data_IF_299172132025
#
_entry.id   IF_299172132025
#
_cell.length_a   1.000
_cell.length_b   1.000
_cell.length_c   1.000
_cell.angle_alpha   90.00
_cell.angle_beta   90.00
_cell.angle_gamma   90.00
#
_symmetry.space_group_name_H-M   'P 1'
#
loop_
_entity.id
_entity.type
_entity.pdbx_description
1 polymer ?
#
# COMPACT_ATOMS: atom_id res chain seq x y z
N UNK A 1 -16.13 16.98 11.33
CA UNK A 1 -17.50 16.22 10.98
C UNK A 1 -17.59 17.02 9.74
N UNK A 2 -18.04 18.32 9.84
CA UNK A 2 -18.83 19.67 8.52
C UNK A 2 -18.35 19.01 7.10
N UNK A 3 -18.97 18.91 6.55
CA UNK A 3 -18.56 18.44 4.96
C UNK A 3 -18.01 20.10 4.27
N UNK A 4 -16.80 19.70 4.19
CA UNK A 4 -16.04 20.89 3.74
C UNK A 4 -15.75 21.07 1.68
N UNK A 5 -15.51 19.60 1.63
CA UNK A 5 -15.61 19.78 0.00
C UNK A 5 -16.38 18.08 -0.86
N UNK A 6 -17.07 18.78 -1.49
CA UNK A 6 -17.29 17.85 -2.77
C UNK A 6 -16.52 17.27 -3.75
N UNK A 7 -16.81 16.15 -4.38
CA UNK A 7 -15.82 15.71 -5.68
C UNK A 7 -17.22 16.38 -6.97
N UNK A 8 -16.14 16.22 -7.94
CA UNK A 8 -17.24 17.01 -9.01
C UNK A 8 -16.66 16.14 -9.99
N UNK A 9 -16.02 14.87 -9.80
CA UNK A 9 -16.23 13.25 -10.84
C UNK A 9 -15.87 12.66 -9.86
N UNK A 10 -15.03 11.62 -10.31
CA UNK A 10 -14.61 10.40 -9.90
C UNK A 10 -13.75 10.91 -8.11
N UNK A 11 -14.05 10.63 -7.14
CA UNK A 11 -13.58 11.08 -5.78
C UNK A 11 -14.57 10.87 -4.67
N UNK A 12 -14.31 11.43 -3.60
CA UNK A 12 -14.99 11.17 -2.34
C UNK A 12 -15.06 12.77 -1.59
N UNK A 13 -16.45 12.65 -0.39
CA UNK A 13 -16.35 14.05 0.37
C UNK A 13 -14.84 14.03 1.13
N UNK A 14 -14.93 15.62 1.35
CA UNK A 14 -14.11 15.96 2.72
C UNK A 14 -14.65 16.58 3.74
N UNK A 15 -14.40 16.41 4.82
CA UNK A 15 -14.88 16.68 6.32
C UNK A 15 -13.59 17.45 6.90
N UNK A 16 -14.08 18.50 7.49
CA UNK A 16 -13.70 18.99 9.02
C UNK A 16 -13.07 18.04 9.57
N UNK A 17 -11.32 17.58 9.77
CA UNK A 17 -11.66 17.20 11.25
C UNK A 17 -11.30 17.18 12.22
N UNK A 18 -11.12 18.82 12.55
CA UNK A 18 -10.88 19.39 13.63
C UNK A 18 -12.47 20.43 14.18
N UNK A 19 -12.69 20.82 15.03
CA UNK A 19 -13.25 22.25 15.21
C UNK A 19 -12.56 23.32 15.22
N UNK A 20 -12.87 24.37 14.51
CA UNK A 20 -12.37 25.21 14.02
C UNK A 20 -13.07 26.66 13.36
N UNK A 21 -12.48 27.26 12.68
CA UNK A 21 -12.86 28.36 11.80
C UNK A 21 -11.59 28.41 10.55
N UNK A 22 -12.55 28.18 9.33
CA UNK A 22 -11.75 28.10 7.62
C UNK A 22 -11.10 29.59 7.80
N UNK A 23 -9.69 29.70 7.30
CA UNK A 23 -8.79 30.61 7.53
C UNK A 23 -8.77 31.18 6.09
N UNK A 24 -8.43 29.89 5.38
CA UNK A 24 -8.26 30.09 3.86
C UNK A 24 -9.03 29.13 2.62
N UNK A 25 -8.97 29.40 1.66
CA UNK A 25 -9.12 28.36 0.44
C UNK A 25 -8.16 29.06 -0.52
N UNK A 26 -7.15 27.41 -0.82
CA UNK A 26 -6.98 27.56 -1.99
C UNK A 26 -6.73 27.01 -2.83
N UNK A 27 -6.48 26.88 -4.22
CA UNK A 27 -6.62 26.12 -5.36
C UNK A 27 -6.78 24.94 -4.77
N UNK A 28 -5.39 24.04 -4.15
CA UNK A 28 -5.44 23.08 -3.32
C UNK A 28 -5.45 22.56 -2.08
N UNK A 29 -6.00 23.46 -1.68
CA UNK A 29 -6.34 23.22 -0.04
C UNK A 29 -7.67 23.78 0.57
N UNK A 30 -7.67 23.77 1.91
CA UNK A 30 -8.63 24.32 3.20
C UNK A 30 -8.21 24.48 3.95
N UNK A 31 -7.44 25.82 4.80
CA UNK A 31 -6.69 25.66 5.67
C UNK A 31 -7.72 26.05 7.28
N UNK A 32 -7.73 25.21 7.92
CA UNK A 32 -8.55 25.35 9.59
C UNK A 32 -7.62 25.86 10.50
N UNK A 33 -7.84 26.93 11.26
CA UNK A 33 -7.32 27.31 12.36
C UNK A 33 -7.99 26.34 13.33
N UNK A 34 -7.73 25.40 14.07
CA UNK A 34 -8.26 24.74 15.06
C UNK A 34 -8.61 25.19 16.48
N UNK A 35 -9.35 25.45 17.15
CA UNK A 35 -9.84 25.36 18.34
C UNK A 35 -8.92 25.01 19.24
N UNK A 36 -8.62 25.69 20.28
CA UNK A 36 -8.06 25.30 21.29
C UNK A 36 -8.32 23.63 22.39
N UNK A 37 -10.03 23.52 22.10
CA UNK A 37 -10.42 22.81 22.84
C UNK A 37 -11.18 22.09 21.63
N UNK A 38 -10.50 20.91 21.19
CA UNK A 38 -11.45 20.09 20.73
C UNK A 38 -12.62 18.92 21.86
N UNK A 39 -13.81 18.83 20.90
CA UNK A 39 -14.27 17.76 21.21
C UNK A 39 -14.78 16.38 20.35
N UNK A 40 -14.68 15.33 21.50
CA UNK A 40 -14.85 14.33 20.35
C UNK A 40 -16.08 14.16 20.53
N UNK A 41 -16.45 14.42 19.25
CA UNK A 41 -18.63 14.55 19.08
C UNK A 41 -17.67 14.79 16.81
N UNK A 42 -18.59 14.36 16.51
CA UNK A 42 -18.94 15.27 15.22
C UNK A 42 -20.34 15.51 14.44
N UNK A 43 -20.18 16.30 13.05
CA UNK A 43 -21.19 15.55 12.85
C UNK A 43 -22.00 14.73 11.56
N UNK A 44 -22.93 13.83 12.30
CA UNK A 44 -22.95 12.83 11.37
C UNK A 44 -23.48 12.93 10.09
N UNK A 45 -22.97 11.61 9.27
CA UNK A 45 -23.56 11.81 7.66
C UNK A 45 -25.00 11.39 7.57
N UNK A 46 -25.46 11.54 6.73
CA UNK A 46 -26.92 11.33 6.47
C UNK A 46 -27.40 9.55 6.77
N UNK A 47 -28.52 9.26 7.06
CA UNK A 47 -29.14 8.16 6.71
C UNK A 47 -29.34 7.50 5.52
N UNK A 48 -29.18 6.71 5.12
CA UNK A 48 -29.77 5.56 3.72
C UNK A 48 -29.10 4.49 3.90
N UNK A 49 -29.05 3.72 2.54
CA UNK A 49 -28.80 2.27 2.53
C UNK A 49 -27.19 2.47 2.93
N UNK A 50 -26.77 0.76 2.98
CA UNK A 50 -25.12 1.06 3.24
C UNK A 50 -24.40 1.58 2.30
N UNK A 51 -24.74 1.39 1.31
CA UNK A 51 -23.71 1.80 0.11
C UNK A 51 -23.80 3.48 -0.19
N UNK A 52 -25.12 4.06 0.16
CA UNK A 52 -25.29 5.19 0.60
C UNK A 52 -24.01 6.10 1.42
N UNK A 53 -24.57 5.42 2.84
CA UNK A 53 -23.55 6.21 3.83
C UNK A 53 -22.16 5.55 3.42
N UNK A 54 -21.88 4.98 3.18
CA UNK A 54 -20.19 4.70 2.56
C UNK A 54 -19.92 5.57 1.83
N UNK A 55 -20.69 6.18 0.71
CA UNK A 55 -20.21 7.16 -0.41
C UNK A 55 -20.63 8.42 -0.08
N UNK A 56 -21.19 8.57 1.21
CA UNK A 56 -21.85 10.19 2.23
C UNK A 56 -20.86 10.47 2.92
N UNK A 57 -20.29 8.75 3.84
CA UNK A 57 -18.82 9.14 4.85
C UNK A 57 -17.39 9.90 4.13
N UNK A 58 -17.23 9.75 2.80
CA UNK A 58 -16.43 9.70 1.80
C UNK A 58 -14.93 8.86 2.57
N UNK A 59 -15.20 7.34 1.98
CA UNK A 59 -14.55 6.70 2.86
C UNK A 59 -13.68 6.54 0.95
N UNK A 60 -12.81 6.47 1.48
CA UNK A 60 -11.28 5.77 0.51
C UNK A 60 -10.40 4.78 0.45
N UNK A 61 -9.87 3.95 -0.40
CA UNK A 61 -9.03 2.93 -0.08
C UNK A 61 -8.23 3.41 0.65
N UNK A 62 -7.57 2.95 1.79
CA UNK A 62 -6.96 3.85 2.75
C UNK A 62 -5.29 3.00 3.02
N UNK A 63 -5.54 2.15 1.92
CA UNK A 63 -4.26 1.58 2.29
C UNK A 63 -3.07 2.06 0.67
N UNK A 64 -3.45 2.66 0.63
CA UNK A 64 -2.78 3.59 -0.55
C UNK A 64 -3.59 4.55 -1.45
N UNK A 65 -4.11 3.59 -3.13
CA UNK A 65 -4.75 4.99 -4.28
C UNK A 65 -5.38 5.33 -3.99
N UNK A 66 -5.80 5.77 -2.83
CA UNK A 66 -7.24 6.46 -2.67
C UNK A 66 -8.65 6.39 -3.27
N UNK A 67 -8.59 4.76 -4.27
CA UNK A 67 -9.73 5.21 -5.06
C UNK A 67 -11.33 4.91 -4.28
N UNK A 68 -12.29 5.61 -4.78
CA UNK A 68 -13.74 5.67 -3.99
C UNK A 68 -14.47 4.44 -3.59
N UNK A 69 -14.25 4.07 -2.08
CA UNK A 69 -15.18 2.65 -1.44
C UNK A 69 -16.13 2.62 -1.72
N UNK A 70 -17.19 3.62 -2.18
CA UNK A 70 -18.52 3.60 -2.49
C UNK A 70 -18.55 3.17 -3.79
N UNK A 71 -17.12 3.60 -4.75
CA UNK A 71 -17.55 2.83 -6.22
C UNK A 71 -16.83 2.04 -6.51
N UNK A 72 -16.33 1.29 -5.74
CA UNK A 72 -15.46 -0.07 -5.81
C UNK A 72 -16.95 -0.88 -5.22
N UNK A 73 -17.72 -0.99 -4.11
CA UNK A 73 -18.46 -1.87 -3.02
C UNK A 73 -19.57 -1.30 -4.16
N UNK A 74 -20.11 -0.81 -5.30
CA UNK A 74 -21.22 -0.41 -5.98
C UNK A 74 -20.89 -1.79 -7.33
N UNK A 75 -21.13 -2.94 -7.02
CA UNK A 75 -21.27 -4.40 -7.33
C UNK A 75 -22.39 -5.04 -6.97
N UNK A 76 -23.11 -5.83 -7.74
CA UNK A 76 -23.41 -6.79 -7.14
C UNK A 76 -22.50 -8.65 -7.83
N UNK A 77 -21.66 -8.86 -7.18
CA UNK A 77 -20.88 -10.37 -6.97
C UNK A 77 -21.82 -11.28 -7.16
N UNK A 78 -23.32 -11.70 -6.75
CA UNK A 78 -23.73 -12.61 -7.06
C UNK A 78 -24.20 -12.89 -8.55
N UNK A 79 -24.60 -11.60 -8.90
CA UNK A 79 -25.13 -11.56 -10.61
C UNK A 79 -23.76 -11.43 -11.32
N UNK A 80 -22.54 -11.17 -11.01
CA UNK A 80 -21.84 -11.15 -11.65
C UNK A 80 -20.77 -12.26 -12.13
N UNK A 81 -20.94 -12.58 -13.45
CA UNK A 81 -20.27 -13.72 -13.81
C UNK A 81 -18.74 -13.47 -14.04
N UNK A 82 -17.64 -14.65 -13.23
CA UNK A 82 -16.99 -15.15 -13.58
C UNK A 82 -16.11 -14.88 -14.91
N UNK A 83 -15.38 -13.58 -15.57
CA UNK A 83 -14.70 -13.52 -16.57
C UNK A 83 -13.91 -14.96 -17.33
N UNK A 84 -13.83 -14.71 -18.45
CA UNK A 84 -12.84 -15.93 -19.21
C UNK A 84 -11.71 -15.47 -18.64
N UNK A 85 -10.54 -16.64 -18.50
CA UNK A 85 -9.20 -16.77 -18.03
C UNK A 85 -8.29 -16.60 -19.22
N UNK A 86 -7.72 -15.84 -19.38
CA UNK A 86 -6.36 -16.42 -20.41
C UNK A 86 -5.63 -17.32 -19.81
N UNK A 87 -5.60 -18.37 -20.85
CA UNK A 87 -4.49 -19.50 -20.68
C UNK A 87 -3.50 -19.39 -20.43
N UNK A 88 -2.89 -18.30 -21.61
CA UNK A 88 -0.85 -18.19 -21.10
C UNK A 88 -0.56 -17.59 -19.78
N UNK A 89 -1.99 -17.00 -18.98
CA UNK A 89 -1.53 -16.67 -17.30
C UNK A 89 -2.06 -17.70 -16.63
N UNK A 90 -2.67 -18.44 -16.80
CA UNK A 90 -3.40 -19.50 -15.79
C UNK A 90 -3.68 -21.27 -16.66
N UNK A 91 -1.90 -21.51 -16.94
CA UNK A 91 -1.93 -22.72 -17.92
C UNK A 91 -2.28 -23.73 -17.03
N UNK A 92 -2.48 -23.59 -15.43
CA UNK A 92 -2.82 -25.20 -14.19
C UNK A 92 -3.88 -25.04 -13.92
N UNK A 93 -5.08 -24.08 -14.79
CA UNK A 93 -6.52 -24.02 -14.48
C UNK A 93 -7.37 -24.71 -15.76
N UNK A 94 -8.30 -25.64 -15.60
CA UNK A 94 -8.98 -25.57 -16.69
C UNK A 94 -9.62 -25.10 -17.27
N UNK A 95 -9.94 -25.18 -18.54
CA UNK A 95 -10.32 -23.89 -19.56
C UNK A 95 -11.86 -24.01 -19.20
N UNK A 96 -12.45 -24.52 -18.66
CA UNK A 96 -13.91 -24.43 -17.82
C UNK A 96 -13.93 -23.94 -16.17
N UNK A 97 -12.72 -23.39 -15.36
CA UNK A 97 -12.30 -23.34 -14.18
C UNK A 97 -13.48 -22.20 -14.02
N UNK A 98 -14.20 -22.42 -13.02
CA UNK A 98 -15.02 -21.74 -12.08
C UNK A 98 -14.78 -21.11 -10.79
N UNK A 99 -15.28 -20.08 -9.87
CA UNK A 99 -15.52 -20.03 -8.50
C UNK A 99 -16.35 -20.17 -8.27
N UNK A 100 -16.66 -21.22 -6.85
CA UNK A 100 -17.53 -21.46 -7.13
C UNK A 100 -18.68 -20.30 -6.16
N UNK A 101 -17.81 -19.77 -5.21
CA UNK A 101 -18.08 -18.64 -4.72
C UNK A 101 -17.70 -16.68 -5.17
N UNK A 102 -18.32 -16.09 -4.56
CA UNK A 102 -17.90 -14.76 -4.54
C UNK A 102 -17.35 -14.26 -3.25
N UNK A 103 -16.04 -13.17 -3.30
CA UNK A 103 -15.15 -12.75 -2.44
C UNK A 103 -15.11 -11.74 -1.75
N UNK A 104 -15.57 -10.85 -0.67
CA UNK A 104 -14.18 -9.73 0.15
C UNK A 104 -13.03 -10.41 -0.14
N UNK A 105 -11.86 -9.97 -0.38
CA UNK A 105 -10.53 -10.10 -0.20
C UNK A 105 -9.88 -9.01 0.72
N UNK A 106 -9.85 -9.46 2.11
CA UNK A 106 -9.16 -8.41 3.04
C UNK A 106 -7.95 -8.31 2.60
N UNK A 107 -7.12 -7.23 2.19
CA UNK A 107 -5.72 -6.83 2.35
C UNK A 107 -5.31 -6.18 3.58
N UNK A 108 -4.63 -7.29 4.52
CA UNK A 108 -3.94 -7.32 5.82
C UNK A 108 -2.26 -7.17 5.50
N UNK A 109 -2.19 -7.15 4.30
CA UNK A 109 -0.87 -8.27 3.55
C UNK A 109 0.47 -6.61 4.67
N UNK A 110 -0.04 -5.39 4.73
CA UNK A 110 1.11 -4.53 5.57
C UNK A 110 2.63 -4.99 4.72
N UNK A 111 2.41 -4.53 3.65
CA UNK A 111 3.55 -4.92 2.83
C UNK A 111 4.19 -3.68 2.65
N UNK A 112 3.88 -2.16 3.20
CA UNK A 112 4.96 -1.05 3.25
C UNK A 112 6.07 -1.78 4.39
N UNK A 113 7.39 -1.82 4.39
CA UNK A 113 8.35 -2.07 5.46
C UNK A 113 8.16 -1.32 6.98
N UNK A 114 8.21 -1.40 7.85
CA UNK A 114 8.29 -0.76 9.18
C UNK A 114 6.92 0.18 9.28
N UNK A 115 5.66 -0.08 8.68
CA UNK A 115 4.89 0.59 9.19
C UNK A 115 3.82 -0.39 9.62
N UNK A 116 3.41 -0.11 10.68
CA UNK A 116 2.69 -0.96 11.98
C UNK A 116 1.07 -0.92 12.18
N UNK A 117 0.33 0.00 11.55
CA UNK A 117 -0.88 0.77 12.13
C UNK A 117 -1.73 -0.12 11.96
N UNK A 118 -1.43 -0.47 10.27
CA UNK A 118 -2.44 -1.90 10.82
C UNK A 118 -2.70 -2.91 10.90
N UNK A 119 -1.91 -3.57 11.45
CA UNK A 119 -1.47 -4.42 12.19
C UNK A 119 -2.00 -4.25 13.41
N UNK A 120 -1.50 -3.30 14.43
CA UNK A 120 -2.01 -2.65 15.31
C UNK A 120 -3.85 -2.18 15.49
N UNK A 121 -4.05 -2.26 14.27
CA UNK A 121 -5.66 -1.86 14.47
C UNK A 121 -6.34 -3.19 14.65
N UNK A 122 -5.78 -4.46 13.29
CA UNK A 122 -6.18 -5.44 13.20
C UNK A 122 -6.22 -6.20 15.23
N UNK A 123 -5.55 -5.81 15.69
CA UNK A 123 -5.14 -6.68 17.07
C UNK A 123 -5.95 -5.68 18.07
N UNK A 124 -6.24 -4.42 17.80
CA UNK A 124 -7.07 -3.82 19.01
C UNK A 124 -8.53 -3.47 18.50
N UNK A 125 -8.84 -3.95 17.47
CA UNK A 125 -10.32 -3.22 17.07
C UNK A 125 -10.46 -4.72 15.94
N UNK A 126 -10.14 -5.77 16.28
CA UNK A 126 -10.52 -6.92 15.37
C UNK A 126 -11.92 -7.09 15.09
N UNK A 127 -13.64 -6.88 16.44
CA UNK A 127 -14.33 -6.80 15.79
C UNK A 127 -14.98 -5.93 14.56
N UNK A 128 -14.48 -4.68 15.09
CA UNK A 128 -14.86 -3.44 14.24
C UNK A 128 -14.66 -3.64 12.69
N UNK A 129 -13.24 -4.48 12.52
CA UNK A 129 -13.03 -4.50 11.07
C UNK A 129 -13.90 -5.61 10.91
N UNK A 130 -13.98 -6.68 11.69
CA UNK A 130 -14.92 -8.06 10.87
C UNK A 130 -16.54 -7.47 10.62
N UNK A 131 -16.91 -6.67 11.19
CA UNK A 131 -18.07 -5.82 11.26
C UNK A 131 -18.15 -5.18 9.69
N UNK A 132 -17.18 -4.48 9.54
CA UNK A 132 -17.20 -3.59 8.14
C UNK A 132 -16.91 -4.78 7.16
N UNK A 133 -16.09 -5.68 7.26
CA UNK A 133 -16.31 -6.71 6.32
C UNK A 133 -17.45 -7.13 5.61
N UNK A 134 -18.55 -7.66 7.32
CA UNK A 134 -19.52 -7.99 6.85
C UNK A 134 -20.58 -7.35 6.44
N UNK A 135 -20.11 -5.94 6.78
CA UNK A 135 -21.54 -5.47 5.76
C UNK A 135 -20.49 -4.48 4.42
N UNK A 136 -19.18 -5.07 3.86
CA UNK A 136 -18.95 -5.13 2.75
C UNK A 136 -19.28 -6.25 1.82
N UNK A 137 -19.34 -7.63 2.34
CA UNK A 137 -19.94 -8.61 1.72
C UNK A 137 -21.57 -8.51 1.39
N UNK A 138 -22.37 -7.91 2.95
CA UNK A 138 -23.60 -7.55 2.24
C UNK A 138 -24.02 -6.72 1.09
N UNK A 139 -22.84 -5.47 0.95
CA UNK A 139 -23.35 -4.31 -0.05
C UNK A 139 -23.10 -4.98 -1.16
N UNK A 140 -22.18 -5.85 -1.53
CA UNK A 140 -21.50 -6.25 -2.84
C UNK A 140 -22.60 -8.03 -2.83
N UNK A 141 -22.95 -8.13 -2.27
CA UNK A 141 -23.69 -9.61 -1.56
C UNK A 141 -22.61 -11.13 -2.46
N UNK A 142 -21.16 -10.54 -1.54
CA UNK A 142 -20.11 -11.64 -1.23
C UNK A 142 -20.84 -13.02 -0.56
N UNK A 143 -20.42 -13.87 -0.85
CA UNK A 143 -20.92 -14.86 -0.81
C UNK A 143 -19.97 -15.26 1.11
N UNK A 144 -18.27 -14.66 0.36
CA UNK A 144 -17.30 -15.57 1.36
C UNK A 144 -16.39 -14.02 1.85
N UNK A 145 -15.56 -14.12 2.58
CA UNK A 145 -14.58 -13.13 2.72
C UNK A 145 -13.63 -13.70 3.27
N UNK A 146 -12.12 -13.66 2.78
CA UNK A 146 -10.63 -13.71 3.41
C UNK A 146 -9.66 -12.81 3.19
N UNK A 147 -8.94 -13.01 5.04
CA UNK A 147 -8.07 -11.92 4.91
C UNK A 147 -6.76 -12.47 4.61
N UNK A 148 -6.21 -11.60 4.10
CA UNK A 148 -5.22 -12.12 3.30
C UNK A 148 -3.88 -11.29 4.08
N UNK A 149 -3.12 -11.69 5.00
CA UNK A 149 -2.34 -11.71 5.81
C UNK A 149 -0.72 -12.65 6.25
N UNK A 150 0.34 -11.68 6.08
CA UNK A 150 1.66 -11.79 6.31
C UNK A 150 1.43 -12.97 7.37
N UNK A 151 2.27 -14.38 7.11
CA UNK A 151 2.40 -15.24 8.30
C UNK A 151 3.06 -14.87 9.63
N UNK A 152 4.08 -13.86 9.31
CA UNK A 152 5.08 -13.51 10.34
C UNK A 152 4.07 -12.70 11.62
N UNK A 153 2.91 -12.10 11.34
CA UNK A 153 2.36 -11.31 12.40
C UNK A 153 0.61 -12.55 12.75
N UNK A 154 2.23 -13.24 13.62
CA UNK A 154 1.23 -14.51 14.64
C UNK A 154 0.37 -14.05 15.75
N UNK A 155 0.42 -12.70 16.09
CA UNK A 155 -0.67 -12.27 17.38
C UNK A 155 -1.87 -12.22 16.54
N UNK A 156 -1.78 -11.41 15.77
CA UNK A 156 -3.10 -10.63 14.90
C UNK A 156 -3.59 -11.74 14.30
N UNK A 157 -2.56 -12.89 13.81
CA UNK A 157 -3.50 -14.33 13.11
C UNK A 157 -4.24 -14.88 14.45
N UNK A 158 -3.94 -15.07 15.33
CA UNK A 158 -3.97 -15.65 16.77
C UNK A 158 -5.87 -14.97 17.44
N UNK A 159 -5.43 -13.75 17.28
CA UNK A 159 -6.67 -12.75 17.54
C UNK A 159 -7.34 -13.30 16.80
N UNK A 160 -7.57 -12.86 15.14
CA UNK A 160 -8.41 -13.00 14.48
C UNK A 160 -9.07 -14.17 14.34
N UNK A 161 -8.02 -15.30 14.10
CA UNK A 161 -8.29 -17.24 14.26
C UNK A 161 -9.93 -16.82 15.69
N UNK A 162 -9.21 -16.59 16.49
CA UNK A 162 -10.40 -17.10 17.66
C UNK A 162 -11.58 -16.13 17.43
N UNK A 163 -11.67 -14.71 16.94
CA UNK A 163 -12.68 -13.64 16.69
C UNK A 163 -13.51 -14.62 15.28
N UNK A 164 -13.01 -15.51 14.42
CA UNK A 164 -13.70 -15.76 13.28
C UNK A 164 -14.24 -17.04 13.60
N UNK A 165 -14.12 -17.89 14.78
CA UNK A 165 -14.96 -19.26 15.35
C UNK A 165 -16.38 -18.77 14.86
N UNK A 166 -17.22 -18.00 14.91
CA UNK A 166 -18.58 -17.85 14.65
C UNK A 166 -18.91 -17.49 13.51
N UNK A 167 -17.99 -17.27 12.77
CA UNK A 167 -17.84 -16.46 11.28
C UNK A 167 -17.80 -17.48 10.21
N UNK A 168 -18.39 -18.42 9.94
CA UNK A 168 -18.00 -19.73 9.00
C UNK A 168 -17.82 -19.47 7.88
N UNK A 169 -18.58 -17.82 7.42
CA UNK A 169 -17.92 -17.65 5.64
C UNK A 169 -16.78 -16.43 5.56
N UNK A 170 -16.09 -16.53 6.74
CA UNK A 170 -15.17 -15.98 6.76
C UNK A 170 -13.81 -16.56 7.38
N UNK A 171 -12.62 -16.42 6.44
CA UNK A 171 -11.58 -17.19 6.54
C UNK A 171 -9.94 -16.44 6.83
N UNK A 172 -8.96 -17.58 6.74
CA UNK A 172 -7.88 -16.45 6.80
C UNK A 172 -6.91 -16.95 5.82
N UNK A 173 -5.98 -16.59 4.79
CA UNK A 173 -4.77 -16.80 4.31
C UNK A 173 -3.79 -16.36 4.57
N UNK A 174 -2.87 -16.95 4.64
CA UNK A 174 -0.99 -16.81 5.09
C UNK A 174 -0.52 -16.29 3.88
N UNK A 175 0.17 -15.09 3.70
CA UNK A 175 0.78 -14.54 2.57
C UNK A 175 2.28 -14.73 3.11
N UNK A 176 2.85 -15.12 1.87
CA UNK A 176 4.60 -14.96 2.21
C UNK A 176 4.92 -13.46 2.46
N UNK A 177 6.08 -13.30 3.40
CA UNK A 177 6.78 -12.38 3.57
C UNK A 177 7.62 -11.75 2.45
N UNK A 178 6.87 -11.45 1.30
CA UNK A 178 7.81 -10.84 0.27
C UNK A 178 6.63 -10.09 -0.38
N UNK A 179 7.39 -8.74 -1.52
CA UNK A 179 6.91 -7.52 -2.10
C UNK A 179 6.54 -8.34 -3.67
N UNK A 180 5.60 -7.72 -4.13
CA UNK A 180 4.03 -7.01 -3.61
C UNK A 180 2.99 -7.64 -3.36
N UNK A 181 3.28 -8.58 -2.13
CA UNK A 181 2.13 -9.56 -1.82
C UNK A 181 0.59 -8.36 -1.85
N UNK A 182 0.99 -7.60 -1.35
CA UNK A 182 -0.49 -6.29 -1.23
C UNK A 182 -1.58 -5.82 -2.32
N UNK A 183 -0.71 -6.03 -3.90
CA UNK A 183 -0.98 -5.30 -4.95
C UNK A 183 -2.30 -6.56 -5.71
N UNK A 184 -3.52 -6.02 -5.24
CA UNK A 184 -4.97 -6.45 -5.58
C UNK A 184 -5.01 -8.05 -6.62
N UNK A 185 -4.50 -7.93 -7.72
CA UNK A 185 -3.77 -9.01 -8.37
C UNK A 185 -3.25 -9.99 -7.54
N UNK A 186 -1.99 -9.38 -7.24
CA UNK A 186 -1.08 -10.26 -6.04
C UNK A 186 -2.21 -10.72 -5.06
N UNK A 187 -2.94 -10.34 -4.40
CA UNK A 187 -4.34 -10.88 -3.54
C UNK A 187 -4.86 -11.66 -4.03
N UNK A 188 -5.61 -11.53 -5.24
CA UNK A 188 -6.37 -12.31 -5.79
C UNK A 188 -5.81 -13.92 -6.01
N UNK A 189 -4.91 -13.45 -6.94
CA UNK A 189 -3.84 -14.97 -7.05
C UNK A 189 -3.46 -15.69 -5.87
N UNK A 190 -2.99 -14.89 -4.42
CA UNK A 190 -2.69 -15.91 -3.58
C UNK A 190 -3.82 -16.70 -3.53
N UNK A 191 -5.11 -15.83 -2.83
CA UNK A 191 -6.44 -16.01 -2.11
C UNK A 191 -7.41 -17.02 -2.90
N UNK A 192 -7.10 -16.75 -4.43
CA UNK A 192 -8.64 -17.74 -5.23
C UNK A 192 -7.88 -17.94 -6.40
N UNK A 193 -6.32 -18.77 -6.63
CA UNK A 193 -5.08 -19.32 -8.10
C UNK A 193 -5.69 -18.90 -8.64
N UNK A 194 -6.48 -17.14 -9.33
CA UNK A 194 -6.69 -17.09 -10.85
C UNK A 194 -5.27 -15.55 -10.74
N UNK A 195 -4.92 -15.63 -11.87
CA UNK A 195 -3.69 -14.66 -12.63
C UNK A 195 -5.25 -14.03 -12.85
N UNK A 196 -5.05 -12.52 -12.74
CA UNK A 196 -5.86 -11.44 -13.69
C UNK A 196 -4.68 -11.00 -14.79
N UNK A 197 -4.92 -10.16 -15.83
CA UNK A 197 -4.19 -8.85 -16.70
C UNK A 197 -4.58 -8.04 -16.25
N UNK A 198 -3.34 -7.12 -16.79
CA UNK A 198 -3.21 -6.21 -16.34
C UNK A 198 -4.67 -5.10 -17.01
N UNK A 199 -5.71 -5.37 -17.18
CA UNK A 199 -6.73 -4.46 -17.56
C UNK A 199 -7.88 -5.23 -16.57
N UNK A 200 -7.96 -6.43 -16.53
CA UNK A 200 -9.14 -6.94 -15.15
C UNK A 200 -9.19 -6.54 -13.83
N UNK A 201 -10.03 -6.10 -13.14
CA UNK A 201 -10.51 -5.48 -12.33
C UNK A 201 -10.66 -7.01 -11.45
N UNK A 202 -10.52 -7.09 -10.22
CA UNK A 202 -10.93 -8.22 -8.98
C UNK A 202 -11.81 -8.93 -9.48
N UNK A 203 -13.14 -7.76 -9.75
CA UNK A 203 -14.63 -8.30 -10.24
C UNK A 203 -14.39 -9.29 -11.20
N UNK A 204 -13.63 -9.48 -12.08
CA UNK A 204 -13.16 -10.50 -12.91
C UNK A 204 -12.96 -11.70 -12.24
N UNK A 205 -12.53 -11.74 -11.39
CA UNK A 205 -12.90 -13.44 -10.63
C UNK A 205 -13.21 -13.31 -9.23
N UNK A 206 -14.60 -12.68 -9.49
CA UNK A 206 -15.96 -12.60 -8.52
C UNK A 206 -15.26 -11.79 -7.29
N UNK A 207 -14.49 -11.24 -7.68
CA UNK A 207 -14.29 -10.36 -5.80
C UNK A 207 -14.16 -8.91 -5.81
N UNK A 208 -13.78 -8.27 -4.81
CA UNK A 208 -13.51 -7.30 -4.30
C UNK A 208 -12.37 -7.24 -3.29
N UNK A 209 -11.03 -6.28 -3.61
CA UNK A 209 -10.33 -5.77 -2.49
C UNK A 209 -10.25 -4.61 -2.01
N UNK A 210 -10.27 -5.03 -0.43
CA UNK A 210 -10.89 -3.85 0.61
C UNK A 210 -9.69 -3.98 1.66
N UNK A 211 -9.02 -2.74 1.78
CA UNK A 211 -7.68 -2.45 3.03
C UNK A 211 -8.44 -3.03 3.78
N UNK A 212 -7.78 -3.42 5.38
CA UNK A 212 -8.23 -3.60 5.77
C UNK A 212 -8.42 -2.31 7.18
N UNK A 213 -7.91 -1.30 6.85
CA UNK A 213 -8.99 -0.11 7.86
C UNK A 213 -10.07 0.22 7.09
N UNK A 214 -9.92 0.66 5.79
CA UNK A 214 -10.95 0.73 4.49
C UNK A 214 -11.68 -0.03 5.29
N UNK A 215 -11.95 -1.23 5.79
CA UNK A 215 -13.39 -2.07 6.01
C UNK A 215 -13.57 -1.35 7.62
N UNK A 216 -12.53 -1.29 8.43
CA UNK A 216 -13.22 -0.96 10.02
C UNK A 216 -14.27 1.04 9.64
N UNK A 217 -13.19 1.61 8.46
CA UNK A 217 -14.14 2.97 7.92
C UNK A 217 -15.72 2.66 7.81
N UNK A 218 -15.63 1.82 6.96
CA UNK A 218 -17.43 1.06 6.69
C UNK A 218 -17.95 0.71 7.38
N UNK A 219 -17.14 0.11 8.94
CA UNK A 219 -18.25 0.06 10.12
C UNK A 219 -18.42 1.16 10.87
N UNK A 220 -17.71 1.86 11.09
CA UNK A 220 -17.81 3.92 11.34
C UNK A 220 -18.97 4.38 10.65
N UNK A 221 -18.92 4.20 9.39
CA UNK A 221 -19.89 4.70 8.15
C UNK A 221 -21.19 4.35 8.75
N UNK A 222 -21.24 3.32 8.75
CA UNK A 222 -22.67 2.34 9.31
C UNK A 222 -22.93 2.45 10.86
N UNK A 223 -22.33 2.11 11.35
CA UNK A 223 -22.63 1.95 12.67
C UNK A 223 -22.93 3.20 14.09
N UNK A 224 -21.82 4.30 13.16
CA UNK A 224 -21.70 5.55 13.54
C UNK A 224 -22.35 7.11 13.36
N UNK A 225 -22.41 6.23 11.73
CA UNK A 225 -22.22 7.47 11.09
C UNK A 225 -21.67 8.47 10.98
N UNK A 226 -20.17 8.00 11.04
CA UNK A 226 -19.13 8.93 11.39
C UNK A 226 -18.62 8.87 9.66
N UNK A 227 -18.32 10.13 9.40
CA UNK A 227 -17.74 10.76 8.29
C UNK A 227 -16.15 10.46 8.62
N UNK A 228 -15.59 10.09 7.47
CA UNK A 228 -14.35 9.79 7.35
C UNK A 228 -12.87 10.91 7.57
N UNK A 229 -13.18 11.07 8.94
CA UNK A 229 -12.17 12.25 9.14
C UNK A 229 -10.87 12.01 10.07
N UNK A 230 -10.43 10.81 10.57
CA UNK A 230 -9.47 10.43 11.03
C UNK A 230 -8.91 8.99 9.99
N UNK A 231 -7.29 9.18 9.97
CA UNK A 231 -6.29 8.02 9.67
C UNK A 231 -5.53 7.38 10.76
N UNK A 232 -5.19 5.96 10.28
CA UNK A 232 -4.29 5.90 11.99
C UNK A 232 -3.22 5.82 10.82
N UNK A 233 -1.92 5.69 11.36
CA UNK A 233 -0.54 5.83 10.82
C UNK A 233 0.70 5.67 11.29
N UNK A 234 1.45 5.22 10.67
CA UNK A 234 3.40 4.90 11.63
C UNK A 234 3.74 6.08 11.46
N UNK A 235 4.79 6.56 12.90
CA UNK A 235 5.30 7.64 12.24
C UNK A 235 6.87 7.00 12.46
N UNK A 236 8.40 7.10 12.02
CA UNK A 236 9.38 6.48 11.88
C UNK A 236 10.74 6.72 11.64
N UNK A 237 11.74 6.38 12.05
CA UNK A 237 12.97 6.51 11.25
C UNK A 237 14.22 7.43 11.69
N UNK A 238 14.73 8.19 11.48
CA UNK A 238 15.86 9.03 12.25
C UNK A 238 15.01 10.29 13.22
N UNK A 239 14.25 10.09 14.37
CA UNK A 239 13.62 10.27 15.12
C UNK A 239 14.59 10.36 16.92
N UNK A 240 14.70 11.61 17.70
CA UNK A 240 14.47 11.26 19.13
C UNK A 240 14.17 9.88 19.57
N UNK A 241 15.03 9.37 20.25
CA UNK A 241 14.77 8.11 21.18
C UNK A 241 14.45 6.93 20.19
N UNK A 242 14.99 6.99 19.33
CA UNK A 242 15.45 5.91 17.89
C UNK A 242 14.64 5.37 17.41
N UNK A 243 14.75 4.26 15.99
CA UNK A 243 14.38 4.34 15.31
C UNK A 243 13.01 3.22 15.29
N UNK A 244 12.47 3.23 16.39
CA UNK A 244 10.88 2.31 16.72
C UNK A 244 10.03 3.01 16.13
N UNK A 245 9.09 2.46 15.50
CA UNK A 245 7.29 2.47 15.28
C UNK A 245 6.80 3.47 16.27
N UNK A 246 6.50 4.73 15.83
CA UNK A 246 5.32 5.33 16.45
C UNK A 246 4.20 4.57 15.53
N UNK A 247 3.32 4.42 16.30
CA UNK A 247 1.83 4.00 15.80
C UNK A 247 1.08 4.96 16.44
N UNK A 248 0.26 5.86 15.53
CA UNK A 248 -0.59 7.02 16.22
C UNK A 248 -2.00 6.63 15.25
N UNK A 249 -3.61 6.19 16.16
CA UNK A 249 -5.12 5.58 15.98
C UNK A 249 -5.89 7.28 15.88
N UNK A 250 -6.29 7.17 14.52
CA UNK A 250 -7.57 7.84 14.84
C UNK A 250 -7.05 9.42 14.78
N UNK A 251 -5.79 9.41 13.78
CA UNK A 251 -5.13 11.00 13.51
C UNK A 251 -6.24 12.11 12.77
N UNK A 252 -6.41 13.05 13.33
CA UNK A 252 -7.15 13.82 12.36
C UNK A 252 -6.37 14.38 11.27
N UNK A 253 -7.54 14.01 9.93
CA UNK A 253 -6.96 14.22 8.39
C UNK A 253 -6.23 15.77 8.24
N UNK A 254 -5.80 15.89 8.04
CA UNK A 254 -4.97 17.45 7.52
C UNK A 254 -3.91 17.88 8.37
N UNK A 255 -3.56 17.00 9.62
CA UNK A 255 -2.29 17.72 10.72
C UNK A 255 -1.21 17.50 9.80
N UNK A 256 -0.30 18.42 10.18
CA UNK A 256 0.94 18.42 9.15
C UNK A 256 2.10 17.47 9.41
N UNK A 257 2.72 16.94 8.28
CA UNK A 257 3.70 15.73 8.52
C UNK A 257 4.88 16.04 9.75
N UNK A 258 5.08 17.31 9.90
CA UNK A 258 6.16 18.49 10.71
C UNK A 258 5.19 17.94 12.28
N UNK A 259 4.04 17.92 12.65
CA UNK A 259 3.37 18.13 14.08
C UNK A 259 3.39 16.13 14.33
N UNK A 260 3.36 15.18 13.16
CA UNK A 260 3.23 14.03 13.91
C UNK A 260 4.49 13.68 13.75
N UNK A 261 5.28 14.39 13.38
CA UNK A 261 7.05 13.80 13.41
C UNK A 261 7.32 14.69 14.89
N UNK A 262 6.99 15.53 15.35
CA UNK A 262 6.80 16.35 16.89
C UNK A 262 6.51 15.26 17.76
N UNK A 263 5.31 15.03 17.38
CA UNK A 263 4.61 14.01 18.31
C UNK A 263 5.12 12.53 18.45
N UNK A 264 6.00 12.08 18.25
CA UNK A 264 6.94 11.03 17.34
C UNK A 264 8.35 11.12 18.05
N UNK A 265 8.69 12.80 18.54
CA UNK A 265 9.62 13.26 19.20
C UNK A 265 10.72 13.95 18.54
N UNK A 266 10.32 14.41 17.25
CA UNK A 266 11.23 14.96 16.82
C UNK A 266 12.71 14.20 15.62
N UNK A 267 12.70 14.84 15.00
CA UNK A 267 14.14 14.43 14.04
C UNK A 267 15.31 14.64 14.60
N UNK A 268 16.23 13.63 14.68
CA UNK A 268 17.26 13.22 15.32
C UNK A 268 18.63 14.14 14.58
N UNK A 269 19.21 14.84 14.41
CA UNK A 269 19.79 15.65 13.68
C UNK A 269 19.40 16.33 11.66
N UNK A 270 20.99 15.87 11.18
CA UNK A 270 20.76 15.84 9.86
C UNK A 270 19.91 14.63 9.45
N UNK A 271 18.70 14.83 8.44
CA UNK A 271 18.46 13.45 7.68
C UNK A 271 18.46 14.09 6.28
N UNK A 272 17.94 12.64 5.78
CA UNK A 272 18.04 12.85 4.19
C UNK A 272 16.98 13.45 3.17
N UNK A 273 15.77 12.75 3.66
CA UNK A 273 14.17 13.03 3.01
C UNK A 273 13.02 12.76 4.34
N UNK A 274 12.16 13.14 4.06
CA UNK A 274 10.51 12.53 4.30
C UNK A 274 10.18 12.55 3.73
N UNK A 275 9.29 11.04 4.01
CA UNK A 275 8.79 10.19 2.88
C UNK A 275 6.96 10.46 3.63
N UNK A 276 6.57 10.80 2.97
CA UNK A 276 4.11 10.39 2.99
C UNK A 276 4.12 9.25 2.42
N UNK A 277 3.83 8.41 3.26
CA UNK A 277 3.52 6.92 2.30
C UNK A 277 4.03 5.78 3.07
N UNK A 278 4.59 4.68 2.63
CA UNK A 278 5.38 3.80 3.23
C UNK A 278 7.03 3.65 2.17
N UNK A 279 7.69 3.22 2.90
CA UNK A 279 9.17 2.64 2.09
C UNK A 279 9.18 2.70 0.57
N UNK A 280 8.23 1.79 0.24
CA UNK A 280 8.24 1.38 -1.25
C UNK A 280 7.75 2.50 -2.13
N UNK A 281 6.19 2.78 -1.54
CA UNK A 281 5.33 3.55 -2.98
C UNK A 281 5.10 5.17 -1.77
N UNK A 282 5.86 5.42 -1.36
CA UNK A 282 5.53 6.98 -0.57
C UNK A 282 6.36 7.51 -1.38
N UNK A 283 6.13 8.68 -1.22
CA UNK A 283 6.49 9.99 -2.32
C UNK A 283 7.49 11.37 -0.72
N UNK A 284 9.09 12.00 -1.97
CA UNK A 284 9.25 12.64 -0.69
C UNK A 284 8.38 14.03 -0.30
N UNK A 285 8.34 14.28 0.39
CA UNK A 285 7.74 15.21 1.40
C UNK A 285 7.77 16.73 2.09
N UNK A 286 7.19 17.60 2.46
CA UNK A 286 7.90 18.72 3.34
C UNK A 286 7.08 18.65 4.86
N UNK A 287 7.63 19.49 5.71
CA UNK A 287 6.94 19.20 7.25
C UNK A 287 5.79 19.88 7.45
N UNK A 288 5.50 20.70 6.18
CA UNK A 288 4.12 21.27 6.34
C UNK A 288 2.79 20.96 5.34
N UNK A 289 3.39 20.00 4.89
CA UNK A 289 2.30 18.91 3.96
C UNK A 289 1.50 18.48 4.86
N UNK A 290 -0.16 17.94 4.67
CA UNK A 290 -0.98 17.62 5.35
C UNK A 290 -0.74 16.47 5.11
N UNK A 291 -1.26 15.77 6.00
CA UNK A 291 -1.75 14.12 5.84
C UNK A 291 -3.19 14.31 5.47
N UNK A 292 -3.36 13.16 4.83
CA UNK A 292 -4.42 12.32 3.93
C UNK A 292 -5.39 11.25 4.29
N UNK A 293 -6.13 11.08 4.08
CA UNK A 293 -6.94 9.38 3.75
C UNK A 293 -6.14 8.10 3.54
N UNK A 294 -4.71 8.64 3.14
CA UNK A 294 -4.27 7.44 2.05
C UNK A 294 -2.66 7.77 3.26
N UNK A 295 -2.43 8.68 3.78
CA UNK A 295 -1.05 8.57 4.64
C UNK A 295 -0.90 7.52 5.66
N UNK A 296 -0.70 6.21 5.20
CA UNK A 296 -0.53 5.50 6.18
C UNK A 296 0.73 5.55 7.13
N UNK A 297 1.69 6.53 6.65
CA UNK A 297 2.96 6.18 7.38
C UNK A 297 3.94 7.88 6.85
N UNK A 298 4.56 7.85 7.65
CA UNK A 298 5.41 9.55 7.96
C UNK A 298 7.14 8.86 8.16
N UNK A 299 8.11 8.72 7.58
CA UNK A 299 9.33 8.23 7.13
C UNK A 299 10.79 9.20 7.32
N UNK A 300 11.29 9.63 8.37
CA UNK A 300 12.43 10.38 8.50
C UNK A 300 13.47 9.53 7.97
N UNK A 301 14.07 9.88 6.52
CA UNK A 301 15.26 8.74 6.44
C UNK A 301 16.70 9.55 7.20
N UNK A 302 17.62 8.82 7.29
CA UNK A 302 19.06 9.17 6.87
C UNK A 302 19.49 9.66 5.58
N UNK A 303 20.47 9.85 6.11
CA UNK A 303 21.60 10.91 5.03
C UNK A 303 21.57 10.11 3.86
N UNK A 304 22.11 10.38 2.68
CA UNK A 304 21.71 9.78 1.20
C UNK A 304 23.58 9.09 1.08
N UNK A 305 23.96 8.34 0.96
CA UNK A 305 25.79 7.92 0.14
C UNK A 305 26.11 8.71 -0.58
N UNK A 306 27.29 9.39 -0.57
CA UNK A 306 27.51 10.38 -1.77
C UNK A 306 28.20 9.45 -2.99
N UNK A 307 27.73 9.08 -4.27
CA UNK A 307 28.27 8.68 -5.36
C UNK A 307 30.09 9.41 -6.42
N UNK A 308 29.85 10.51 -5.64
CA UNK A 308 30.91 11.46 -6.57
C UNK A 308 31.01 11.48 -7.75
N UNK A 309 29.51 11.73 -8.25
CA UNK A 309 29.48 11.31 -10.00
C UNK A 309 29.35 10.34 -10.76
N UNK A 310 29.72 9.31 -9.79
CA UNK A 310 29.94 7.67 -10.49
C UNK A 310 28.25 8.02 -11.63
N UNK A 311 28.90 7.23 -12.32
CA UNK A 311 28.15 6.36 -13.56
C UNK A 311 26.37 5.55 -12.95
N UNK A 312 25.18 5.74 -13.28
CA UNK A 312 24.43 5.16 -12.64
C UNK A 312 23.28 4.36 -13.94
N UNK A 313 23.22 3.40 -13.65
CA UNK A 313 22.07 3.00 -14.28
C UNK A 313 20.59 2.96 -13.31
N UNK A 314 19.43 3.26 -14.05
CA UNK A 314 18.07 2.76 -13.75
C UNK A 314 17.51 1.47 -14.21
N UNK A 315 16.74 0.96 -13.00
CA UNK A 315 15.80 -0.31 -13.61
C UNK A 315 14.38 0.14 -13.27
N UNK A 316 13.95 0.45 -14.53
CA UNK A 316 12.51 0.69 -14.32
C UNK A 316 11.86 -0.65 -13.90
N UNK A 317 10.71 -0.59 -13.28
CA UNK A 317 9.53 -1.69 -13.47
C UNK A 317 8.23 -1.25 -12.67
N UNK A 318 7.21 -2.26 -13.11
CA UNK A 318 6.16 -1.44 -12.06
C UNK A 318 5.66 -1.81 -10.78
N UNK A 319 6.48 -2.63 -9.93
CA UNK A 319 6.31 -3.01 -8.80
C UNK A 319 6.88 -2.29 -7.67
N UNK A 320 7.35 -0.93 -8.22
CA UNK A 320 7.52 -0.04 -7.24
C UNK A 320 9.36 0.97 -7.58
N UNK A 321 9.64 0.72 -8.94
CA UNK A 321 10.67 1.01 -9.53
C UNK A 321 9.87 1.95 -10.57
N UNK A 322 9.68 3.20 -10.04
CA UNK A 322 9.35 4.74 -10.72
C UNK A 322 10.60 5.21 -11.24
N UNK A 323 10.57 5.34 -13.07
CA UNK A 323 11.70 5.95 -13.42
C UNK A 323 11.96 7.52 -12.85
N UNK A 324 10.73 8.33 -12.25
CA UNK A 324 11.11 9.75 -11.62
C UNK A 324 11.67 10.04 -10.34
N UNK A 325 11.22 8.47 -9.55
CA UNK A 325 11.75 8.83 -8.38
C UNK A 325 13.20 7.78 -8.17
N UNK A 326 13.32 7.07 -9.08
CA UNK A 326 15.19 6.44 -9.30
C UNK A 326 16.38 7.93 -9.64
N UNK A 327 15.67 8.71 -10.22
CA UNK A 327 16.44 10.10 -11.12
C UNK A 327 16.81 10.86 -9.77
N UNK A 328 15.52 11.09 -8.67
CA UNK A 328 15.60 12.39 -7.70
C UNK A 328 16.42 11.44 -6.70
N UNK A 329 16.39 10.22 -6.56
CA UNK A 329 17.42 9.69 -5.37
C UNK A 329 18.89 9.59 -6.34
N UNK A 330 19.27 9.12 -7.35
CA UNK A 330 20.32 9.29 -7.81
C UNK A 330 20.69 10.83 -7.66
N UNK A 331 19.80 11.58 -7.88
CA UNK A 331 20.61 13.14 -8.37
C UNK A 331 21.16 13.50 -6.38
N UNK A 332 19.89 13.15 -5.23
CA UNK A 332 20.69 13.01 -3.99
C UNK A 332 21.78 12.06 -3.80
N UNK A 333 22.39 11.35 -4.26
CA UNK A 333 23.25 10.69 -4.26
C UNK A 333 24.44 11.27 -5.11
N UNK A 334 24.47 12.65 -5.49
CA UNK A 334 25.59 12.73 -6.52
C UNK A 334 25.65 11.69 -7.55
N UNK A 335 24.81 11.20 -8.53
CA UNK A 335 25.27 9.83 -9.21
C UNK A 335 24.60 10.40 -10.70
N UNK A 336 25.14 9.76 -11.99
CA UNK A 336 25.46 10.83 -12.99
C UNK A 336 24.74 9.23 -13.60
N UNK A 337 23.37 9.60 -14.29
CA UNK A 337 21.82 9.13 -14.45
C UNK A 337 22.72 8.68 -16.03
N UNK A 338 23.54 7.25 -16.38
CA UNK A 338 23.80 7.35 -18.22
C UNK A 338 22.88 6.73 -18.38
N UNK A 339 21.87 5.28 -18.02
CA UNK A 339 21.37 4.41 -18.72
C UNK A 339 20.23 4.63 -18.22
N UNK A 340 19.49 3.60 -18.84
CA UNK A 340 17.41 3.31 -18.06
C UNK A 340 17.42 2.89 -19.03
N UNK A 341 17.17 1.41 -18.46
CA UNK A 341 16.50 0.20 -18.46
C UNK A 341 15.28 -0.03 -18.19
N UNK A 342 14.04 -0.55 -18.90
CA UNK A 342 12.60 -0.74 -18.58
C UNK A 342 12.78 -2.74 -18.38
N UNK A 343 11.66 -3.49 -17.13
CA UNK A 343 11.35 -4.40 -16.93
C UNK A 343 10.56 -5.04 -18.16
N UNK A 344 10.95 -6.09 -19.20
CA UNK A 344 9.68 -6.80 -20.09
C UNK A 344 8.71 -6.67 -19.45
N UNK A 345 8.35 -6.98 -18.42
CA UNK A 345 6.64 -7.21 -18.14
C UNK A 345 6.18 -5.68 -16.97
N UNK A 346 6.81 -5.02 -17.22
CA UNK A 346 6.52 -3.34 -16.64
C UNK A 346 5.79 -2.52 -18.30
N UNK A 347 4.42 -2.50 -18.33
CA UNK A 347 3.69 -2.52 -19.79
C UNK A 347 3.09 -1.04 -19.65
N UNK A 348 1.93 -0.68 -20.47
CA UNK A 348 1.47 0.71 -20.59
C UNK A 348 0.43 0.07 -21.04
N UNK A 349 -0.78 -0.10 -20.34
CA UNK A 349 -2.20 -0.28 -21.31
C UNK A 349 -2.51 0.61 -22.33
N UNK A 350 -1.98 2.17 -22.08
CA UNK A 350 -2.61 3.05 -23.03
C UNK A 350 -1.64 4.16 -23.05
N UNK A 351 -0.74 4.69 -23.95
CA UNK A 351 0.07 5.56 -23.65
C UNK A 351 0.07 6.59 -22.78
N UNK A 352 0.82 6.86 -21.87
CA UNK A 352 1.01 7.80 -20.74
C UNK A 352 -0.06 7.61 -19.77
N UNK A 353 -0.33 6.28 -19.45
CA UNK A 353 -0.74 5.60 -18.33
C UNK A 353 0.12 4.52 -17.27
N UNK A 354 -0.02 5.31 -16.42
CA UNK A 354 0.75 4.04 -15.28
C UNK A 354 1.42 2.96 -15.32
N UNK A 355 2.84 2.80 -15.20
CA UNK A 355 3.38 1.26 -15.60
C UNK A 355 2.41 0.34 -15.04
N UNK A 356 1.89 -0.93 -15.36
CA UNK A 356 1.60 -2.39 -14.82
C UNK A 356 1.97 -3.57 -14.89
N UNK A 357 2.41 -4.16 -14.27
CA UNK A 357 3.02 -5.40 -13.98
C UNK A 357 2.32 -6.69 -14.23
N UNK A 358 3.18 -7.25 -15.71
CA UNK A 358 2.24 -8.63 -16.46
C UNK A 358 2.35 -9.36 -14.91
N UNK A 359 2.77 -9.79 -13.97
CA UNK A 359 2.88 -10.66 -13.14
C UNK A 359 3.75 -10.21 -12.11
N UNK A 360 2.81 -9.68 -10.80
CA UNK A 360 3.45 -8.96 -10.02
C UNK A 360 3.94 -9.82 -9.05
N UNK A 361 5.44 -9.29 -8.18
CA UNK A 361 5.66 -10.46 -7.81
C UNK A 361 7.00 -11.65 -8.34
N UNK A 362 6.41 -11.87 -9.14
CA UNK A 362 7.74 -12.56 -10.67
C UNK A 362 8.00 -12.03 -11.39
N UNK A 363 9.80 -12.09 -11.12
CA UNK A 363 10.47 -11.09 -12.09
C UNK A 363 10.89 -12.52 -13.35
N UNK A 364 10.92 -11.94 -14.33
CA UNK A 364 11.65 -12.73 -16.04
C UNK A 364 13.01 -12.71 -15.82
N UNK A 365 13.57 -12.34 -15.03
CA UNK A 365 15.07 -11.82 -14.60
C UNK A 365 15.74 -10.80 -15.57
N UNK A 366 16.98 -10.51 -14.96
CA UNK A 366 16.83 -9.01 -15.42
C UNK A 366 18.56 -8.83 -16.14
N UNK A 367 18.98 -10.25 -16.32
CA UNK A 367 20.59 -10.21 -17.06
C UNK A 367 20.98 -9.79 -18.17
N UNK A 368 19.85 -9.44 -18.79
CA UNK A 368 19.83 -8.32 -20.52
C UNK A 368 20.02 -7.31 -20.24
N UNK A 369 18.79 -6.64 -18.90
CA UNK A 369 19.37 -5.20 -18.56
C UNK A 369 20.64 -5.62 -17.94
N UNK A 370 21.04 -5.85 -16.98
CA UNK A 370 22.67 -5.70 -16.54
C UNK A 370 23.53 -5.33 -17.43
N UNK A 371 23.70 -6.62 -18.60
CA UNK A 371 24.57 -6.50 -19.57
C UNK A 371 24.41 -5.19 -20.29
N UNK A 372 23.32 -4.46 -20.59
CA UNK A 372 23.11 -3.09 -21.33
C UNK A 372 24.03 -2.13 -20.36
N UNK A 373 23.76 -2.60 -19.01
CA UNK A 373 24.15 -0.92 -17.79
C UNK A 373 25.59 -1.17 -17.89
N UNK A 374 25.90 -2.99 -17.98
CA UNK A 374 27.64 -2.44 -18.14
C UNK A 374 28.22 -2.21 -19.12
N UNK A 375 27.61 -2.21 -20.59
CA UNK A 375 27.96 -1.56 -21.87
C UNK A 375 28.01 -0.30 -21.72
N UNK A 376 27.09 0.69 -20.86
CA UNK A 376 26.92 1.97 -20.79
C UNK A 376 27.63 2.26 -19.67
N UNK A 377 28.85 1.78 -19.42
CA UNK A 377 29.81 1.94 -18.21
C UNK A 377 29.24 2.25 -16.67
N UNK A 378 27.91 2.05 -16.75
CA UNK A 378 27.48 2.34 -15.55
C UNK A 378 28.72 1.33 -13.83
N UNK A 379 28.91 1.98 -13.11
CA UNK A 379 29.13 1.40 -11.55
C UNK A 379 28.34 1.16 -10.61
N UNK A 380 27.05 1.89 -10.90
CA UNK A 380 26.17 1.54 -10.07
C UNK A 380 24.78 2.01 -10.86
N UNK A 381 23.54 0.35 -10.04
CA UNK A 381 22.30 0.40 -10.94
C UNK A 381 21.70 0.65 -9.50
N UNK A 382 20.13 1.69 -9.69
CA UNK A 382 19.59 1.72 -8.78
C UNK A 382 18.25 0.62 -9.56
N UNK A 383 17.64 0.10 -8.74
CA UNK A 383 16.36 -0.97 -8.79
C UNK A 383 15.43 -0.22 -7.69
N UNK A 384 13.89 -1.04 -8.03
CA UNK A 384 12.87 -1.10 -7.20
C UNK A 384 13.19 -2.13 -6.21
N UNK A 385 11.92 -2.46 -6.11
CA UNK A 385 11.06 -2.88 -4.47
C UNK A 385 10.71 -4.03 -4.47
N UNK A 386 10.56 -4.92 -5.82
CA UNK A 386 9.98 -6.44 -6.05
C UNK A 386 11.29 -8.02 -5.60
N UNK A 387 10.59 -8.46 -4.41
CA UNK A 387 11.90 -9.25 -3.84
C UNK A 387 12.22 -10.12 -4.95
N UNK A 388 11.52 -10.26 -5.82
CA UNK A 388 11.86 -11.25 -6.88
C UNK A 388 13.16 -10.60 -7.92
N UNK A 389 12.47 -9.30 -8.32
CA UNK A 389 13.56 -8.79 -9.14
C UNK A 389 15.00 -8.35 -8.42
N UNK A 390 14.75 -8.14 -7.14
CA UNK A 390 16.04 -8.01 -6.36
C UNK A 390 17.22 -9.77 -5.95
N UNK A 391 16.25 -10.26 -6.03
CA UNK A 391 17.52 -11.94 -6.42
C UNK A 391 17.56 -11.83 -7.63
N UNK A 392 16.55 -11.67 -8.60
CA UNK A 392 17.23 -12.07 -10.23
C UNK A 392 18.35 -10.78 -10.24
N UNK A 393 18.35 -9.47 -9.81
CA UNK A 393 19.49 -8.64 -10.56
C UNK A 393 20.71 -9.06 -9.37
N UNK A 394 20.48 -9.23 -7.88
CA UNK A 394 22.19 -9.23 -7.26
C UNK A 394 22.33 -11.45 -7.64
N UNK A 395 21.79 -11.95 -8.10
CA UNK A 395 22.27 -13.05 -9.17
C UNK A 395 23.45 -12.87 -9.83
N UNK A 396 23.39 -11.94 -10.56
CA UNK A 396 24.19 -11.30 -12.07
C UNK A 396 24.89 -9.86 -11.88
N UNK A 397 24.36 -9.26 -11.60
CA UNK A 397 25.06 -7.71 -11.59
C UNK A 397 26.31 -7.36 -10.25
N UNK A 398 26.26 -8.24 -9.61
CA UNK A 398 27.90 -8.02 -8.80
C UNK A 398 28.60 -9.06 -9.36
N UNK A 399 28.28 -10.24 -10.56
CA UNK A 399 29.50 -10.47 -11.17
C UNK A 399 30.17 -9.91 -12.26
N UNK A 400 29.14 -8.77 -12.72
CA UNK A 400 29.76 -8.09 -14.25
C UNK A 400 30.42 -6.50 -12.91
N UNK A 401 30.55 -6.91 -11.53
CA UNK A 401 31.12 -5.65 -11.48
C UNK A 401 30.28 -4.14 -11.33
N UNK A 402 28.69 -4.25 -11.14
CA UNK A 402 27.88 -3.21 -10.76
C UNK A 402 27.47 -3.46 -9.73
N UNK A 403 27.45 -2.41 -9.21
CA UNK A 403 27.38 -2.57 -7.23
C UNK A 403 25.63 -2.08 -7.68
N UNK A 404 24.56 -2.73 -6.30
CA UNK A 404 23.27 -2.26 -6.44
C UNK A 404 23.01 -1.59 -5.18
N UNK A 405 21.58 -0.64 -5.92
CA UNK A 405 21.32 0.10 -4.57
C UNK A 405 19.22 -0.53 -5.24
N UNK A 406 18.86 -0.60 -3.98
CA UNK A 406 17.29 -0.31 -4.20
C UNK A 406 17.25 1.37 -3.72
N UNK A 407 16.00 1.59 -4.38
CA UNK A 407 15.57 2.95 -3.80
C UNK A 407 15.17 2.92 -2.73
N UNK A 408 14.90 2.24 -1.72
CA UNK A 408 14.35 2.02 -0.37
C UNK A 408 15.77 2.05 0.68
N UNK A 409 16.74 2.00 -0.08
CA UNK A 409 18.48 1.19 1.11
C UNK A 409 18.69 2.76 2.04
N UNK A 410 18.20 3.98 1.73
CA UNK A 410 18.36 4.35 2.54
C UNK A 410 16.96 4.63 4.03
N UNK A 411 16.12 4.43 3.42
CA UNK A 411 14.87 4.63 4.48
C UNK A 411 14.74 3.19 5.22
N UNK A 412 15.41 1.68 4.55
CA UNK A 412 15.49 0.21 5.20
C UNK A 412 16.75 0.31 6.10
N UNK A 413 17.80 0.95 6.11
CA UNK A 413 18.97 1.26 7.13
C UNK A 413 18.64 1.89 8.03
N UNK A 414 17.48 3.24 7.78
CA UNK A 414 17.69 4.03 8.90
C UNK A 414 16.27 3.35 10.06
N UNK A 415 15.42 2.68 9.29
CA UNK A 415 14.54 2.00 10.54
C UNK A 415 15.06 0.41 10.90
N UNK A 416 16.62 0.14 10.41
CA UNK A 416 17.00 -1.23 10.73
C UNK A 416 16.53 -2.23 10.16
N UNK A 417 15.51 -1.84 9.19
CA UNK A 417 14.59 -3.09 8.68
C UNK A 417 15.80 -3.94 7.95
N UNK A 418 15.66 -5.32 7.51
CA UNK A 418 16.76 -6.10 6.83
C UNK A 418 16.20 -5.90 5.40
N UNK A 419 17.61 -5.46 4.51
CA UNK A 419 17.02 -5.50 3.33
C UNK A 419 16.76 -6.61 2.40
N UNK A 420 15.25 -6.54 1.81
CA UNK A 420 15.14 -7.41 1.24
C UNK A 420 15.98 -7.94 0.25
N UNK A 421 16.96 -8.54 0.32
CA UNK A 421 18.01 -9.79 -0.76
C UNK A 421 18.36 -10.69 -0.49
N UNK A 422 16.83 -11.53 0.26
CA UNK A 422 17.10 -12.76 0.03
C UNK A 422 16.81 -13.49 -0.87
N UNK A 423 18.04 -14.97 -1.85
CA UNK A 423 17.33 -15.22 -2.58
C UNK A 423 16.34 -16.32 -2.45
N UNK A 424 15.49 -16.28 -4.20
CA UNK A 424 14.39 -17.07 -4.34
C UNK A 424 14.47 -18.02 -4.00
N UNK A 425 14.20 -18.67 -2.74
CA UNK A 425 13.58 -19.93 -2.31
C UNK A 425 12.42 -20.63 -2.72
N UNK A 426 12.31 -21.52 -3.28
CA UNK A 426 11.60 -22.41 -4.16
C UNK A 426 10.58 -22.39 -2.70
N UNK A 427 9.41 -22.69 -3.56
CA UNK A 427 7.62 -22.88 -2.44
C UNK A 427 8.25 -23.78 -1.51
N UNK A 428 8.76 -24.82 -1.63
CA UNK A 428 8.37 -25.95 -1.28
C UNK A 428 10.15 -25.91 0.23
N UNK A 429 11.29 -25.27 0.12
CA UNK A 429 11.87 -24.36 1.09
C UNK A 429 11.10 -23.29 1.83
N UNK A 430 10.25 -22.38 1.20
CA UNK A 430 9.50 -21.15 1.78
C UNK A 430 8.77 -21.76 3.05
N UNK A 431 8.32 -23.10 3.14
CA UNK A 431 7.42 -23.54 3.57
C UNK A 431 8.36 -24.06 5.28
N UNK A 432 9.52 -24.07 5.53
CA UNK A 432 10.09 -25.30 6.09
C UNK A 432 11.42 -23.97 6.79
N UNK A 433 10.84 -22.78 6.60
CA UNK A 433 12.25 -21.41 7.42
C UNK A 433 10.88 -20.96 8.29
N UNK A 434 10.76 -21.03 9.55
CA UNK A 434 10.49 -20.42 10.86
C UNK A 434 11.87 -19.42 10.88
N UNK A 435 10.94 -18.01 10.40
CA UNK A 435 12.13 -17.26 11.02
C UNK A 435 11.64 -16.27 11.92
#
# INVERSE_FOLDING_TARGET
>A
GTLIATPTGLGANIFSSVYGVVEEVTADSIIIKPDDEQKDEFVPIKEGTKLEMVKEAGIVGMGGAGFPTGVKLNINLAETPMAELDPEINPELPADFKLEHSYILVNAAECEPGLEHNIQQLEQQTDKVIRGVKYCMEITHADKAIFAIKKKHHNAIKILDAALKSEPDISIHMLADIYPMGEERAVVRECLGVNLTTTQLPSAARSVVVNLETAAKVAEAIDERKPCISKNMTVRGKLNGGNGAHVFMDVPIGVSVGEMIEKAGGIDGVYGEIIMGGAFTGKSTDLDAPTTKTTGGILVTGEFPDLHGANVGILVCACGGSEERMREIAAKMNGNVVSVCKCKQAIENKPGAPLKCLRPGNCPGQVKNNLQFKKDNCEYIIIGNCSDCSNTVMASAPKMGLKVFHQTDHVMRTIGHPLYRTLKISKEVSQEIDF
#
